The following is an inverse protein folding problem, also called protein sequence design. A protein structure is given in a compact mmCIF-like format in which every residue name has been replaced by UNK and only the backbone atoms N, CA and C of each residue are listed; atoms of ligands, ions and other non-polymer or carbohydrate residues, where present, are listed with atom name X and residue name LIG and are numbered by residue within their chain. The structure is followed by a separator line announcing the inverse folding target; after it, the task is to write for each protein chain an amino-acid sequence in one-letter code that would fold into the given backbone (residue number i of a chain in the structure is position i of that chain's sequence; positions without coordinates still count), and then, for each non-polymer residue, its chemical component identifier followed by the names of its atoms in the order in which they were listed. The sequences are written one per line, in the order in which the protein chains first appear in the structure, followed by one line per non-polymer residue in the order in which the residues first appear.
data_IF_363414278102
#
_entry.id   IF_363414278102
#
_cell.length_a   1.000
_cell.length_b   1.000
_cell.length_c   1.000
_cell.angle_alpha   90.00
_cell.angle_beta   90.00
_cell.angle_gamma   90.00
#
_symmetry.space_group_name_H-M   'P 1'
#
loop_
_entity.id
_entity.type
_entity.pdbx_description
1 polymer ?
#
# COMPACT_ATOMS: atom_id res chain seq x y z
N UNK A 1 0.88 9.38 2.95
CA UNK A 1 1.41 10.71 3.88
C UNK A 1 0.28 10.99 4.52
N UNK A 2 -0.85 11.82 3.72
CA UNK A 2 -1.83 11.82 5.21
C UNK A 2 -2.50 11.19 5.90
N UNK A 3 -2.59 9.45 5.83
CA UNK A 3 -3.32 8.97 6.80
C UNK A 3 -2.08 8.85 7.87
N UNK A 4 -0.88 8.64 7.11
CA UNK A 4 0.23 8.67 8.19
C UNK A 4 0.37 9.50 9.30
N UNK A 5 0.25 11.09 8.98
CA UNK A 5 0.41 11.95 9.51
C UNK A 5 -1.46 12.51 10.55
N UNK A 6 -2.35 11.76 9.88
CA UNK A 6 -3.90 12.18 11.07
C UNK A 6 -3.48 10.33 12.00
N UNK A 7 -2.40 9.54 11.97
CA UNK A 7 -2.63 8.56 12.75
C UNK A 7 -1.24 8.97 13.78
N UNK A 8 -0.71 10.09 14.41
CA UNK A 8 0.74 10.30 13.96
C UNK A 8 1.91 9.24 13.89
N UNK A 9 1.79 8.94 12.99
CA UNK A 9 3.07 7.89 12.54
C UNK A 9 3.82 8.77 11.43
N UNK A 10 5.13 8.27 12.11
CA UNK A 10 6.23 8.47 11.11
C UNK A 10 5.86 8.09 9.59
N UNK A 11 6.31 8.93 8.43
CA UNK A 11 6.18 8.59 7.11
C UNK A 11 7.09 9.07 6.28
N UNK A 12 7.57 8.58 5.54
CA UNK A 12 8.77 9.66 4.58
C UNK A 12 8.14 8.59 3.07
N UNK A 13 8.54 9.75 2.17
CA UNK A 13 8.18 9.09 0.77
C UNK A 13 9.92 9.48 -0.08
N UNK A 14 10.06 8.72 -0.87
CA UNK A 14 11.66 8.74 -1.63
C UNK A 14 11.54 9.54 -3.03
N UNK A 15 12.40 9.88 -3.50
CA UNK A 15 12.37 10.45 -4.86
C UNK A 15 11.65 9.43 -5.84
N UNK A 16 11.42 8.21 -5.87
CA UNK A 16 10.67 7.28 -6.95
C UNK A 16 9.20 7.83 -6.52
N UNK A 17 8.81 7.72 -5.06
CA UNK A 17 7.30 7.94 -4.86
C UNK A 17 7.21 6.72 -4.12
N UNK A 18 7.97 5.83 -3.70
CA UNK A 18 7.76 5.43 -2.51
C UNK A 18 7.71 5.22 -1.58
N UNK A 19 6.90 4.73 -0.35
CA UNK A 19 6.28 5.53 0.64
C UNK A 19 6.79 4.36 1.82
N UNK A 20 7.64 4.92 2.90
CA UNK A 20 7.60 3.78 3.90
C UNK A 20 6.77 4.41 5.02
N UNK A 21 5.83 4.06 5.43
CA UNK A 21 5.36 4.25 7.01
C UNK A 21 5.55 3.12 7.89
N UNK A 22 6.38 3.80 9.33
CA UNK A 22 6.51 3.08 10.48
C UNK A 22 5.90 3.44 11.77
N UNK A 23 5.41 1.86 12.51
CA UNK A 23 4.81 2.27 13.39
C UNK A 23 5.41 1.03 14.51
N UNK A 24 5.45 1.75 16.04
CA UNK A 24 5.99 1.74 17.25
C UNK A 24 5.14 -0.01 16.98
N UNK A 25 6.25 -1.24 17.59
CA UNK A 25 5.01 -1.94 18.60
C UNK A 25 4.25 -1.60 19.37
N UNK A 26 3.14 -2.85 19.70
CA UNK A 26 1.84 -2.65 20.93
C UNK A 26 2.75 -3.14 21.68
N UNK A 27 1.73 -2.78 23.17
CA UNK A 27 2.52 -2.97 24.49
C UNK A 27 2.77 -4.36 24.47
N UNK A 28 4.32 -4.95 24.93
CA UNK A 28 3.98 -6.54 25.01
C UNK A 28 5.04 -7.07 24.07
N UNK A 29 4.56 -6.24 22.91
CA UNK A 29 5.54 -6.67 21.52
C UNK A 29 6.68 -6.09 21.67
N UNK A 30 7.45 -5.33 22.20
CA UNK A 30 8.54 -4.25 21.80
C UNK A 30 10.08 -5.38 21.59
N UNK A 31 9.41 -6.53 22.36
CA UNK A 31 10.69 -7.54 22.07
C UNK A 31 11.20 -8.11 21.07
N UNK A 32 9.94 -8.46 19.95
CA UNK A 32 9.61 -9.33 19.02
C UNK A 32 9.93 -8.29 17.45
N UNK A 33 10.97 -9.68 16.82
CA UNK A 33 11.39 -8.94 15.77
C UNK A 33 10.06 -7.99 14.93
N UNK A 34 10.33 -7.20 14.29
CA UNK A 34 10.00 -6.09 13.55
C UNK A 34 9.30 -6.74 12.33
N UNK A 35 8.30 -6.09 11.70
CA UNK A 35 7.34 -6.82 10.30
C UNK A 35 7.58 -5.90 9.49
N UNK A 36 7.96 -6.54 8.28
CA UNK A 36 7.39 -5.39 7.16
C UNK A 36 6.36 -5.53 6.33
N UNK A 37 5.23 -4.76 5.59
CA UNK A 37 3.79 -5.19 5.31
C UNK A 37 4.43 -4.81 4.29
N UNK A 38 4.37 -5.06 2.69
CA UNK A 38 4.74 -4.59 1.44
C UNK A 38 3.64 -4.87 0.54
N UNK A 39 3.37 -3.97 -0.51
CA UNK A 39 2.34 -3.75 -1.41
C UNK A 39 2.73 -2.96 -2.50
N UNK A 40 1.89 -2.41 -3.99
CA UNK A 40 2.30 -1.78 -4.35
C UNK A 40 0.95 -0.64 -4.51
N UNK A 41 1.43 0.79 -4.89
CA UNK A 41 0.60 1.98 -5.47
C UNK A 41 0.03 1.90 -6.72
N UNK A 42 0.59 1.29 -7.35
CA UNK A 42 0.20 1.46 -9.06
C UNK A 42 -0.57 0.46 -9.45
N UNK A 43 -1.39 0.27 -10.47
CA UNK A 43 -2.15 -0.54 -11.39
C UNK A 43 -1.84 -0.74 -12.82
N UNK A 44 -2.26 -1.87 -13.60
CA UNK A 44 -2.53 -1.73 -14.78
C UNK A 44 -3.74 -0.85 -15.17
N UNK A 45 -3.29 0.20 -15.92
CA UNK A 45 -4.68 0.96 -16.38
C UNK A 45 -5.62 0.70 -17.63
N UNK A 46 -6.52 -0.23 -17.40
CA UNK A 46 -6.63 -0.91 -18.75
C UNK A 46 -8.39 -0.53 -18.39
N UNK A 47 -8.63 -0.54 -19.75
CA UNK A 47 -10.64 0.04 -20.25
C UNK A 47 -11.03 -0.88 -20.95
N UNK A 48 -12.86 -0.74 -20.74
CA UNK A 48 -12.99 -1.10 -22.19
C UNK A 48 -13.08 -0.18 -23.49
N UNK A 49 -13.60 -0.46 -24.58
CA UNK A 49 -13.60 0.50 -25.88
C UNK A 49 -14.91 1.22 -25.57
N UNK A 50 -15.79 1.28 -25.00
CA UNK A 50 -16.80 2.01 -24.54
C UNK A 50 -16.70 2.88 -23.34
N UNK A 51 -16.01 2.62 -22.34
CA UNK A 51 -15.70 3.02 -21.40
C UNK A 51 -14.83 4.99 -21.61
N UNK A 52 -15.32 6.06 -21.33
CA UNK A 52 -15.40 7.25 -21.76
C UNK A 52 -14.09 7.75 -20.44
N UNK A 53 -13.76 6.83 -19.32
CA UNK A 53 -13.13 7.89 -18.45
C UNK A 53 -11.37 7.49 -18.92
N UNK A 54 -10.75 8.73 -18.84
CA UNK A 54 -9.40 9.20 -18.95
C UNK A 54 -8.42 8.55 -17.50
N UNK A 55 -8.13 7.18 -17.76
CA UNK A 55 -7.50 6.79 -16.63
C UNK A 55 -6.36 7.55 -15.71
N UNK A 56 -5.70 8.74 -16.44
CA UNK A 56 -4.36 9.25 -15.62
C UNK A 56 -5.33 10.55 -15.25
N UNK A 57 -6.71 10.61 -15.13
CA UNK A 57 -7.50 11.77 -14.64
C UNK A 57 -8.43 11.41 -14.17
N UNK A 58 -9.40 10.88 -14.01
CA UNK A 58 -10.67 10.13 -13.77
C UNK A 58 -10.25 9.15 -12.86
N UNK A 59 -11.63 8.89 -11.60
CA UNK A 59 -11.75 8.21 -10.55
C UNK A 59 -12.37 6.95 -11.24
N UNK A 60 -11.80 5.52 -11.02
CA UNK A 60 -12.17 4.46 -11.45
C UNK A 60 -13.34 4.03 -10.60
N UNK A 61 -14.84 3.59 -10.90
CA UNK A 61 -15.85 3.59 -10.23
C UNK A 61 -16.37 2.04 -10.06
N UNK A 62 -15.86 2.04 -8.42
CA UNK A 62 -15.66 0.74 -8.13
C UNK A 62 -17.48 0.75 -7.98
N UNK A 63 -17.61 -0.82 -7.64
CA UNK A 63 -19.31 -1.51 -7.82
C UNK A 63 -19.21 -2.80 -7.18
N UNK A 64 -20.14 -3.44 -6.33
CA UNK A 64 -20.46 -4.64 -5.39
C UNK A 64 -21.56 -5.24 -6.49
N UNK A 65 -20.94 -6.44 -7.28
CA UNK A 65 -21.70 -7.36 -8.00
C UNK A 65 -21.41 -8.91 -7.75
N UNK A 66 -22.39 -9.57 -7.30
CA UNK A 66 -22.56 -10.84 -7.02
C UNK A 66 -21.65 -11.13 -5.69
N UNK A 67 -21.35 -10.43 -5.13
CA UNK A 67 -20.29 -10.67 -3.90
C UNK A 67 -19.10 -10.09 -4.09
N UNK A 68 -18.71 -9.74 -5.43
CA UNK A 68 -17.34 -9.23 -5.94
C UNK A 68 -17.59 -7.59 -5.84
N UNK A 69 -16.26 -7.19 -5.33
CA UNK A 69 -15.85 -5.66 -5.87
C UNK A 69 -15.72 -5.54 -7.20
N UNK A 70 -15.97 -5.01 -8.37
CA UNK A 70 -15.72 -4.77 -9.97
C UNK A 70 -15.35 -3.02 -9.80
N UNK A 71 -14.97 -2.81 -11.50
CA UNK A 71 -15.01 -1.23 -11.60
C UNK A 71 -15.77 -1.21 -12.94
N UNK A 72 -16.47 -0.60 -12.96
CA UNK A 72 -17.40 -0.26 -14.23
C UNK A 72 -16.16 -0.22 -15.45
N UNK A 73 -16.35 -0.89 -16.53
CA UNK A 73 -15.70 -0.45 -17.77
C UNK A 73 -14.06 -0.30 -17.46
N UNK A 74 -13.77 -0.56 -16.14
CA UNK A 74 -11.92 -0.78 -16.02
C UNK A 74 -11.10 -1.71 -15.27
N UNK A 75 -10.07 -1.70 -15.31
CA UNK A 75 -9.02 -2.43 -13.71
C UNK A 75 -9.73 -1.76 -12.98
N UNK A 76 -9.25 -2.58 -11.84
CA UNK A 76 -10.19 -2.58 -10.19
C UNK A 76 -8.87 -1.73 -9.73
N UNK A 77 -7.63 -2.55 -9.73
CA UNK A 77 -6.45 -2.09 -8.97
C UNK A 77 -6.54 -3.07 -7.85
N UNK A 78 -6.94 -4.37 -7.55
CA UNK A 78 -6.88 -5.27 -6.74
C UNK A 78 -5.95 -5.62 -6.26
N UNK A 79 -5.01 -5.90 -7.50
CA UNK A 79 -3.88 -6.14 -7.32
C UNK A 79 -3.06 -4.73 -7.61
N UNK A 80 -2.63 -4.17 -6.56
CA UNK A 80 -2.21 -5.10 -4.96
C UNK A 80 -2.83 -3.93 -4.18
N UNK A 81 -4.32 -2.87 -4.52
CA UNK A 81 -4.85 -2.04 -3.61
C UNK A 81 -5.37 -2.93 -2.42
N UNK A 82 -5.47 -4.40 -2.61
CA UNK A 82 -5.57 -5.29 -1.54
C UNK A 82 -4.70 -4.88 -0.26
N UNK A 83 -3.51 -5.39 -0.51
CA UNK A 83 -2.20 -5.17 0.20
C UNK A 83 -2.05 -3.95 1.00
N UNK A 84 -2.21 -2.53 -0.17
CA UNK A 84 -2.69 -0.98 0.60
C UNK A 84 -3.35 -1.40 1.72
N UNK A 85 -4.77 -1.88 1.03
CA UNK A 85 -6.03 -1.67 2.42
C UNK A 85 -5.64 -2.31 3.59
N UNK A 86 -5.16 -3.54 3.40
CA UNK A 86 -4.75 -4.36 4.74
C UNK A 86 -3.83 -3.91 5.64
N UNK A 87 -2.50 -2.87 4.97
CA UNK A 87 -1.56 -2.72 5.66
C UNK A 87 -2.30 -1.46 6.64
N UNK A 88 -3.24 -0.54 5.80
CA UNK A 88 -3.54 0.67 6.07
C UNK A 88 -4.59 0.54 7.44
N UNK A 89 -5.65 -1.13 7.21
CA UNK A 89 -6.24 -1.51 8.04
C UNK A 89 -5.18 -1.63 9.70
N UNK A 90 -4.21 -2.21 9.59
CA UNK A 90 -3.32 -2.39 10.61
C UNK A 90 -3.03 -1.90 11.36
N UNK A 91 -2.50 -0.45 10.48
CA UNK A 91 -2.32 0.79 11.24
C UNK A 91 -3.18 2.09 12.04
N UNK A 92 -4.38 1.29 11.24
CA UNK A 92 -6.09 2.06 11.93
C UNK A 92 -6.09 1.64 12.93
N UNK A 93 -6.16 -0.14 13.41
CA UNK A 93 -6.65 -0.78 14.55
C UNK A 93 -6.10 -0.34 15.91
N UNK A 94 -6.78 -0.84 16.79
CA UNK A 94 -5.99 -0.59 17.96
C UNK A 94 -6.73 -1.69 19.08
N UNK A 95 -7.21 -3.02 18.00
CA UNK A 95 -6.87 -4.25 18.78
C UNK A 95 -6.24 -5.47 18.30
N UNK A 96 -5.49 -5.12 17.32
CA UNK A 96 -4.50 -5.74 16.55
C UNK A 96 -3.17 -5.84 16.99
N UNK A 97 -2.44 -6.55 18.24
CA UNK A 97 -1.30 -6.33 18.68
C UNK A 97 -0.03 -6.86 17.35
N UNK A 98 0.64 -5.73 17.53
CA UNK A 98 2.00 -6.51 16.57
C UNK A 98 3.43 -5.91 17.28
N UNK A 99 4.48 -6.30 16.64
CA UNK A 99 5.69 -5.65 16.82
C UNK A 99 5.89 -4.28 15.86
N UNK A 100 7.11 -4.16 15.98
CA UNK A 100 7.57 -2.68 15.32
C UNK A 100 6.91 -2.84 13.90
N UNK A 101 6.02 -2.29 12.93
CA UNK A 101 5.77 -2.48 11.66
C UNK A 101 6.45 -1.43 10.28
N UNK A 102 7.08 -2.00 9.53
CA UNK A 102 6.79 -0.91 8.65
C UNK A 102 6.49 -1.26 7.28
N UNK A 103 5.76 -0.49 6.81
CA UNK A 103 4.79 -0.55 5.84
C UNK A 103 5.77 -0.16 4.68
N UNK A 104 5.59 -0.87 3.48
CA UNK A 104 6.50 -0.29 2.40
C UNK A 104 5.86 -0.15 1.08
N UNK A 105 4.99 0.71 0.55
CA UNK A 105 4.52 0.97 -0.83
C UNK A 105 5.25 1.40 -1.73
N UNK A 106 5.37 0.55 -2.76
CA UNK A 106 6.16 0.32 -3.93
C UNK A 106 5.32 0.90 -5.08
N UNK A 107 6.19 2.21 -5.95
CA UNK A 107 5.43 2.11 -7.19
C UNK A 107 5.52 1.77 -8.64
N UNK A 108 5.75 2.04 -9.83
CA UNK A 108 5.92 1.49 -10.97
C UNK A 108 6.58 -0.26 -10.71
N UNK A 109 5.51 -0.88 -9.84
CA UNK A 109 5.55 -2.41 -9.67
C UNK A 109 5.48 -3.23 -11.42
N UNK A 110 4.06 -2.95 -11.58
CA UNK A 110 3.27 -3.36 -13.45
C UNK A 110 4.37 -3.25 -14.52
N UNK A 111 5.44 -2.34 -14.40
CA UNK A 111 6.17 -2.31 -15.73
C UNK A 111 7.64 -2.39 -15.03
N UNK A 112 7.79 -3.04 -14.30
CA UNK A 112 9.33 -3.90 -14.16
C UNK A 112 9.86 -3.95 -12.58
N UNK A 113 9.12 -3.26 -11.63
CA UNK A 113 9.49 -3.40 -10.08
C UNK A 113 10.89 -1.86 -10.05
N UNK A 114 10.49 -1.19 -10.99
CA UNK A 114 11.05 0.33 -11.06
C UNK A 114 11.54 0.80 -9.47
N UNK A 115 10.26 0.73 -9.02
CA UNK A 115 10.29 1.70 -7.56
C UNK A 115 11.16 0.98 -6.32
N UNK A 116 10.38 -0.63 -6.44
CA UNK A 116 11.23 -1.72 -5.18
C UNK A 116 12.62 -1.29 -5.98
N UNK A 117 13.32 -1.54 -6.88
CA UNK A 117 14.77 -1.59 -7.52
C UNK A 117 15.39 -0.58 -7.02
N UNK A 118 14.99 0.81 -7.22
CA UNK A 118 15.55 1.99 -6.45
C UNK A 118 15.53 2.20 -4.91
N UNK A 119 14.67 1.35 -4.45
CA UNK A 119 14.66 1.36 -2.82
C UNK A 119 15.75 1.66 -1.91
N UNK A 120 16.14 2.05 -1.37
CA UNK A 120 17.65 1.83 -0.42
C UNK A 120 16.91 1.22 1.23
N UNK A 121 17.34 -0.43 1.01
CA UNK A 121 16.59 -1.29 1.76
C UNK A 121 17.28 -1.17 3.69
N UNK A 122 18.40 -0.80 3.13
CA UNK A 122 19.21 -0.37 4.47
C UNK A 122 19.03 0.44 5.69
N UNK A 123 18.01 1.35 4.74
CA UNK A 123 16.85 2.02 5.90
C UNK A 123 16.01 1.60 6.60
N UNK A 124 15.20 0.01 6.35
CA UNK A 124 14.74 -1.05 6.96
C UNK A 124 15.26 -1.14 7.88
N UNK A 125 14.55 -1.57 8.95
CA UNK A 125 14.87 -1.74 10.41
C UNK A 125 14.26 -3.46 10.64
N UNK A 126 13.17 -3.44 10.16
CA UNK A 126 12.36 -5.00 10.26
C UNK A 126 13.30 -6.18 9.40
N UNK A 127 13.62 -6.92 9.97
CA UNK A 127 14.12 -8.35 9.66
C UNK A 127 12.96 -9.25 8.64
N UNK A 128 14.00 -9.20 7.59
CA UNK A 128 13.20 -10.05 6.25
C UNK A 128 12.86 -11.52 6.56
N UNK A 129 12.13 -12.26 6.87
CA UNK A 129 11.89 -14.06 7.02
C UNK A 129 11.70 -14.44 6.06
#
# INVERSE_FOLDING_TARGET
MQFAKAHGLSCRQDEMGNVLIKAPATPGYEKEPGLILQGHLDMVGDKTADCPLDLEKDAIHPVVDGGYVCAEGTTLGGDDGIAVAYALAVLDAKDIPHPALEVVLTVCEEVGLLGASAMDFLTLRAGFW
#
